data_IF_888099022381
#
_entry.id   IF_888099022381
#
_cell.length_a   1.000
_cell.length_b   1.000
_cell.length_c   1.000
_cell.angle_alpha   90.00
_cell.angle_beta   90.00
_cell.angle_gamma   90.00
#
_symmetry.space_group_name_H-M   'P 1'
#
loop_
_entity.id
_entity.type
_entity.pdbx_description
1 polymer ?
#
# COMPACT_ATOMS: atom_id res chain seq x y z
N UNK A 1 -23.89 38.89 57.01
CA UNK A 1 -22.81 40.20 57.35
C UNK A 1 -21.72 40.18 58.15
N UNK A 2 -20.88 40.70 57.54
CA UNK A 2 -19.56 40.94 58.11
C UNK A 2 -18.75 40.17 58.62
N UNK A 3 -17.06 39.72 58.11
CA UNK A 3 -15.88 40.44 57.09
C UNK A 3 -14.75 40.05 57.22
N UNK A 4 -13.88 40.47 56.22
CA UNK A 4 -12.92 39.93 56.08
C UNK A 4 -11.48 40.79 57.35
N UNK A 5 -10.88 40.95 57.71
CA UNK A 5 -9.56 41.79 57.75
C UNK A 5 -8.30 41.23 56.52
N UNK A 6 -8.20 42.42 55.63
CA UNK A 6 -6.68 42.28 55.44
C UNK A 6 -5.76 43.47 55.69
N UNK A 7 -4.46 42.49 56.09
CA UNK A 7 -3.23 43.64 56.38
C UNK A 7 -2.13 42.56 56.69
N UNK A 8 -0.81 43.60 56.29
CA UNK A 8 -0.33 44.77 55.49
C UNK A 8 0.83 44.22 54.76
N UNK A 9 0.41 45.99 53.65
CA UNK A 9 1.69 46.49 52.86
C UNK A 9 2.76 46.94 54.47
N UNK A 10 4.22 47.17 53.73
CA UNK A 10 5.02 47.96 53.39
C UNK A 10 6.11 47.76 52.25
N UNK A 11 6.98 48.77 52.21
CA UNK A 11 7.22 49.48 51.03
C UNK A 11 8.40 49.65 50.88
N UNK A 12 9.39 50.38 50.31
CA UNK A 12 10.75 51.50 50.37
C UNK A 12 11.92 50.58 51.14
N UNK A 13 12.84 51.03 50.09
CA UNK A 13 13.72 51.70 49.17
C UNK A 13 15.25 51.43 48.79
N UNK A 14 15.29 51.44 47.21
CA UNK A 14 16.93 51.50 46.09
C UNK A 14 18.25 51.73 47.01
N UNK A 15 18.96 51.16 46.37
CA UNK A 15 20.30 50.93 46.20
C UNK A 15 20.68 49.99 45.20
N UNK A 16 21.11 50.08 43.63
CA UNK A 16 22.16 50.55 42.97
C UNK A 16 23.60 50.06 42.74
N UNK A 17 23.87 49.11 42.20
CA UNK A 17 25.30 49.35 41.27
C UNK A 17 24.60 48.17 40.00
N UNK A 18 24.73 48.94 38.48
CA UNK A 18 24.85 47.83 37.72
C UNK A 18 26.24 47.55 37.32
N UNK A 19 27.55 47.43 36.56
CA UNK A 19 28.62 46.92 35.94
C UNK A 19 28.06 47.16 34.46
N UNK A 20 28.13 48.04 33.33
CA UNK A 20 28.52 47.75 32.11
C UNK A 20 29.81 47.41 32.00
N UNK A 21 29.30 45.75 31.38
CA UNK A 21 30.45 45.14 30.44
C UNK A 21 30.47 45.85 28.94
N UNK A 22 30.74 46.80 28.27
CA UNK A 22 30.92 46.76 27.11
C UNK A 22 32.13 46.41 26.62
N UNK A 23 31.73 44.94 25.74
CA UNK A 23 32.99 43.80 25.11
C UNK A 23 32.45 44.44 23.60
N UNK A 24 33.25 44.84 23.10
CA UNK A 24 32.92 45.29 21.39
C UNK A 24 33.76 44.06 20.94
N UNK A 25 33.06 42.66 19.98
CA UNK A 25 33.62 41.93 18.98
C UNK A 25 32.94 42.10 17.95
N UNK A 26 33.35 42.85 16.64
CA UNK A 26 33.99 42.70 15.92
C UNK A 26 34.21 41.83 15.14
N UNK A 27 33.14 40.65 15.26
CA UNK A 27 33.23 39.76 14.27
C UNK A 27 32.63 39.48 12.66
N UNK A 28 33.79 39.77 12.05
CA UNK A 28 33.94 39.28 10.29
C UNK A 28 33.06 37.82 10.25
N UNK A 29 32.06 37.69 9.10
CA UNK A 29 31.53 36.45 9.15
C UNK A 29 32.61 35.96 8.22
N UNK A 30 33.01 34.73 8.52
CA UNK A 30 34.40 33.94 7.90
C UNK A 30 33.35 33.44 7.44
N UNK A 31 34.02 33.47 6.07
CA UNK A 31 33.11 32.72 5.13
C UNK A 31 33.06 30.89 5.11
N UNK A 32 32.53 30.69 5.28
CA UNK A 32 32.29 28.92 5.74
C UNK A 32 32.97 28.14 4.38
N UNK A 33 34.09 27.22 4.64
CA UNK A 33 34.77 26.52 3.14
C UNK A 33 33.90 25.74 2.79
N UNK A 34 33.23 26.16 1.76
CA UNK A 34 32.41 25.66 0.43
C UNK A 34 33.05 23.77 -0.02
N UNK A 35 32.71 23.18 0.74
CA UNK A 35 33.29 21.59 0.49
C UNK A 35 33.13 21.53 -1.12
N UNK A 36 33.98 21.91 -1.66
CA UNK A 36 33.60 21.60 -3.53
C UNK A 36 33.54 20.06 -3.64
N UNK A 37 32.31 19.64 -3.38
CA UNK A 37 31.98 18.00 -4.51
C UNK A 37 32.20 18.31 -5.87
N UNK A 38 33.46 17.38 -6.42
CA UNK A 38 33.65 17.10 -7.95
C UNK A 38 32.59 16.89 -7.91
N UNK A 39 31.83 17.95 -9.03
CA UNK A 39 31.04 17.19 -10.31
C UNK A 39 31.23 15.86 -11.07
N UNK A 40 30.58 15.03 -10.55
CA UNK A 40 30.94 13.81 -12.11
C UNK A 40 30.78 14.30 -13.33
N UNK A 41 32.05 13.73 -14.38
CA UNK A 41 31.69 14.23 -15.67
C UNK A 41 30.46 14.01 -16.48
N UNK A 42 30.04 15.06 -16.78
CA UNK A 42 28.51 14.88 -17.67
C UNK A 42 29.14 14.09 -19.02
N UNK A 43 28.44 12.44 -18.96
CA UNK A 43 29.07 11.90 -20.42
C UNK A 43 28.53 12.60 -21.62
N UNK A 44 29.40 13.38 -22.31
CA UNK A 44 29.63 14.27 -23.63
C UNK A 44 28.69 12.51 -24.71
N UNK A 45 27.54 13.15 -25.06
CA UNK A 45 26.72 12.32 -25.73
C UNK A 45 27.30 12.58 -27.40
N UNK A 46 28.69 11.22 -27.96
CA UNK A 46 29.00 11.40 -28.93
C UNK A 46 27.19 11.13 -29.96
N UNK A 47 27.30 12.05 -31.20
CA UNK A 47 26.65 12.16 -31.81
C UNK A 47 26.84 11.22 -32.81
N UNK A 48 26.27 10.26 -33.45
CA UNK A 48 26.88 8.93 -34.00
C UNK A 48 25.84 9.43 -35.70
N UNK A 49 26.86 9.95 -36.54
CA UNK A 49 25.86 10.25 -37.95
C UNK A 49 25.12 9.46 -38.33
N UNK A 50 23.76 10.25 -38.60
CA UNK A 50 22.97 10.02 -39.16
C UNK A 50 23.09 9.30 -40.17
N UNK A 51 22.56 8.05 -41.31
CA UNK A 51 23.08 7.03 -42.61
C UNK A 51 21.68 7.03 -42.67
N UNK A 52 21.59 7.62 -43.71
CA UNK A 52 19.56 7.57 -44.64
C UNK A 52 19.99 7.19 -46.30
N UNK A 53 19.35 6.51 -47.03
CA UNK A 53 18.26 5.55 -47.01
C UNK A 53 19.02 4.01 -47.84
N UNK A 54 17.95 2.69 -47.66
CA UNK A 54 18.06 2.24 -48.83
C UNK A 54 16.86 1.87 -48.60
N UNK A 55 15.88 2.17 -49.18
CA UNK A 55 14.23 1.44 -50.30
C UNK A 55 15.04 -0.14 -50.74
N UNK A 56 14.27 -1.25 -50.40
CA UNK A 56 13.62 -1.95 -51.44
C UNK A 56 12.28 -2.25 -51.60
N UNK A 57 10.99 -2.14 -52.59
CA UNK A 57 10.59 -2.91 -53.85
C UNK A 57 9.19 -3.22 -52.80
N UNK A 58 8.12 -2.98 -53.17
CA UNK A 58 6.78 -3.55 -52.80
C UNK A 58 6.58 -4.61 -53.16
N UNK A 59 6.07 -5.65 -52.63
CA UNK A 59 5.90 -7.37 -53.54
C UNK A 59 4.13 -7.02 -53.33
N UNK A 60 3.38 -7.25 -54.10
CA UNK A 60 1.91 -7.40 -54.14
C UNK A 60 1.36 -8.72 -54.00
N UNK A 61 0.19 -8.21 -53.16
CA UNK A 61 -0.75 -9.04 -52.36
C UNK A 61 -1.23 -10.20 -53.68
N UNK A 62 -1.89 -11.48 -53.06
CA UNK A 62 -2.83 -12.41 -53.93
C UNK A 62 -3.90 -11.89 -53.82
N UNK A 63 -5.24 -11.25 -54.82
CA UNK A 63 -6.14 -11.44 -54.47
C UNK A 63 -6.81 -12.76 -53.86
N UNK A 64 -7.95 -12.78 -53.38
CA UNK A 64 -8.66 -13.62 -53.33
C UNK A 64 -9.74 -13.87 -53.88
N UNK A 65 -10.28 -14.58 -55.08
CA UNK A 65 -11.69 -14.45 -56.13
C UNK A 65 -12.50 -15.28 -54.96
N UNK A 66 -13.67 -14.29 -54.77
CA UNK A 66 -14.63 -15.23 -54.45
C UNK A 66 -15.90 -15.46 -55.78
N UNK A 67 -15.96 -16.93 -55.09
CA UNK A 67 -16.73 -17.78 -56.35
C UNK A 67 -18.27 -17.76 -55.44
N UNK A 68 -19.43 -17.31 -56.68
CA UNK A 68 -20.91 -17.49 -56.07
C UNK A 68 -21.58 -18.68 -55.80
N UNK A 69 -21.73 -19.25 -54.96
CA UNK A 69 -22.47 -20.26 -54.50
C UNK A 69 -23.81 -20.79 -55.16
N UNK A 70 -24.20 -21.53 -55.63
CA UNK A 70 -25.50 -21.69 -56.67
C UNK A 70 -26.95 -21.32 -55.93
N UNK A 71 -28.09 -21.17 -55.87
CA UNK A 71 -29.50 -21.22 -55.79
C UNK A 71 -29.94 -23.00 -55.77
N UNK A 72 -30.45 -23.13 -54.72
CA UNK A 72 -31.17 -23.86 -54.50
C UNK A 72 -32.62 -24.08 -54.23
N UNK A 73 -33.42 -24.26 -55.41
CA UNK A 73 -34.72 -24.17 -55.41
C UNK A 73 -35.70 -25.94 -54.60
N UNK A 74 -36.82 -25.27 -53.97
CA UNK A 74 -37.64 -25.79 -53.73
C UNK A 74 -37.78 -27.48 -53.00
N UNK A 75 -38.71 -27.42 -51.78
CA UNK A 75 -39.25 -28.73 -50.81
C UNK A 75 -40.23 -28.18 -50.31
N UNK A 76 -40.96 -28.88 -49.80
CA UNK A 76 -42.45 -28.33 -49.49
C UNK A 76 -42.64 -28.12 -47.83
N UNK A 77 -44.19 -27.13 -47.93
CA UNK A 77 -44.10 -26.55 -47.08
C UNK A 77 -45.04 -27.90 -46.06
N UNK A 78 -44.55 -28.39 -45.39
CA UNK A 78 -45.41 -28.84 -43.99
C UNK A 78 -46.33 -27.89 -43.41
N UNK A 79 -47.39 -28.36 -42.76
CA UNK A 79 -47.96 -26.96 -42.17
C UNK A 79 -47.76 -27.73 -40.76
N UNK A 80 -47.15 -27.19 -39.34
CA UNK A 80 -47.17 -28.05 -38.11
C UNK A 80 -48.55 -28.48 -37.39
N UNK A 81 -48.15 -29.28 -36.64
CA UNK A 81 -48.56 -30.65 -35.91
C UNK A 81 -47.90 -29.91 -34.44
N UNK A 82 -49.23 -29.96 -33.55
CA UNK A 82 -48.34 -29.20 -31.96
C UNK A 82 -47.12 -29.73 -31.48
N UNK A 83 -45.87 -28.79 -31.14
CA UNK A 83 -45.09 -29.11 -30.71
C UNK A 83 -44.74 -28.63 -29.27
N UNK A 84 -44.71 -29.65 -28.33
CA UNK A 84 -44.78 -29.38 -26.86
C UNK A 84 -43.71 -27.98 -26.67
N UNK A 85 -44.72 -27.12 -25.83
CA UNK A 85 -43.81 -25.68 -25.19
C UNK A 85 -42.82 -25.92 -24.92
N UNK A 86 -41.60 -25.62 -25.44
CA UNK A 86 -39.98 -26.23 -24.81
C UNK A 86 -40.25 -24.74 -23.43
N UNK A 87 -39.77 -25.46 -22.20
CA UNK A 87 -39.35 -24.53 -20.77
C UNK A 87 -38.39 -23.20 -21.51
N UNK A 88 -38.68 -22.15 -21.43
CA UNK A 88 -37.68 -21.42 -21.39
C UNK A 88 -36.30 -22.07 -20.81
N UNK A 89 -35.69 -22.50 -21.43
CA UNK A 89 -33.68 -22.51 -20.58
C UNK A 89 -33.73 -21.16 -20.26
N UNK A 90 -33.64 -20.52 -18.46
CA UNK A 90 -32.99 -19.72 -18.08
C UNK A 90 -31.83 -19.38 -18.51
N UNK A 91 -32.13 -18.25 -19.51
CA UNK A 91 -30.88 -17.20 -20.23
C UNK A 91 -30.20 -16.45 -18.82
N UNK A 92 -28.97 -17.06 -18.09
CA UNK A 92 -28.03 -16.39 -17.82
C UNK A 92 -28.37 -15.01 -17.81
N UNK A 93 -28.35 -14.55 -17.33
CA UNK A 93 -28.59 -13.05 -17.13
C UNK A 93 -27.00 -13.30 -16.45
N UNK A 94 -26.26 -11.88 -17.41
CA UNK A 94 -24.72 -11.83 -17.10
C UNK A 94 -24.71 -10.71 -15.94
N UNK A 95 -24.55 -11.62 -14.93
CA UNK A 95 -24.56 -10.49 -13.49
C UNK A 95 -23.53 -9.74 -13.87
N UNK A 96 -24.29 -8.11 -13.64
CA UNK A 96 -23.76 -6.97 -14.12
C UNK A 96 -22.63 -7.47 -13.64
N UNK A 97 -21.47 -7.12 -14.28
CA UNK A 97 -19.99 -6.37 -13.75
C UNK A 97 -20.39 -5.58 -12.94
N UNK A 98 -19.71 -5.83 -12.04
CA UNK A 98 -19.86 -4.27 -10.59
C UNK A 98 -19.14 -3.50 -11.05
N UNK A 99 -19.51 -2.24 -11.29
CA UNK A 99 -18.84 -1.09 -11.29
C UNK A 99 -17.48 -0.90 -10.02
N UNK A 100 -16.65 -1.34 -10.67
CA UNK A 100 -15.36 -2.03 -9.63
C UNK A 100 -14.79 -0.10 -9.44
N UNK A 101 -15.21 0.43 -8.34
CA UNK A 101 -14.26 1.58 -7.88
C UNK A 101 -13.02 1.53 -6.90
N UNK A 102 -12.54 2.55 -7.10
CA UNK A 102 -11.11 2.47 -6.48
C UNK A 102 -10.47 3.72 -5.10
N UNK A 103 -10.11 3.25 -4.31
CA UNK A 103 -9.54 4.23 -3.24
C UNK A 103 -8.40 4.59 -3.24
N UNK A 104 -7.78 5.72 -2.42
CA UNK A 104 -6.46 6.13 -2.36
C UNK A 104 -6.33 5.09 -1.15
N UNK A 105 -4.87 4.91 -0.77
CA UNK A 105 -4.06 4.36 0.26
C UNK A 105 -2.24 4.67 0.25
N UNK A 106 -1.96 3.87 1.33
CA UNK A 106 -0.61 4.14 1.26
C UNK A 106 -0.23 5.84 1.00
N UNK A 107 -1.19 7.00 1.10
CA UNK A 107 -0.99 8.41 1.64
C UNK A 107 -1.32 8.50 2.38
N UNK A 108 -0.31 9.48 3.43
CA UNK A 108 -0.09 10.26 4.88
C UNK A 108 -1.23 11.09 4.80
N UNK A 109 -1.53 11.52 5.72
CA UNK A 109 -3.14 12.27 5.69
C UNK A 109 -2.54 13.99 5.10
N UNK A 110 -1.48 14.54 5.56
CA UNK A 110 -1.25 15.96 5.13
C UNK A 110 -0.17 15.92 3.63
N UNK A 111 -0.57 14.74 3.06
CA UNK A 111 0.12 14.48 1.48
C UNK A 111 -1.11 14.36 0.65
N UNK A 112 -1.01 14.37 -0.86
CA UNK A 112 -1.87 14.06 -1.37
C UNK A 112 -1.28 12.68 -2.79
N UNK A 113 -2.13 12.22 -3.10
CA UNK A 113 -1.78 11.63 -4.40
C UNK A 113 -1.76 12.31 -5.83
N UNK A 114 -0.99 12.39 -6.40
CA UNK A 114 -0.57 13.27 -7.49
C UNK A 114 -1.08 12.87 -9.34
N UNK A 115 -2.06 13.63 -9.73
CA UNK A 115 -2.58 12.88 -10.67
C UNK A 115 -1.87 13.68 -12.06
N UNK A 116 -1.53 12.71 -13.34
CA UNK A 116 -0.50 12.95 -13.50
C UNK A 116 -0.48 13.42 -15.12
N UNK A 117 -0.67 14.15 -15.92
CA UNK A 117 -0.57 14.06 -17.91
C UNK A 117 -0.43 13.20 -18.44
N UNK A 118 0.32 12.09 -18.08
CA UNK A 118 1.35 10.95 -18.71
C UNK A 118 1.73 10.11 -17.37
N UNK A 119 2.07 8.86 -18.28
CA UNK A 119 2.69 7.88 -17.04
C UNK A 119 4.31 8.49 -16.29
N UNK A 120 4.31 7.85 -15.19
CA UNK A 120 6.10 8.73 -14.83
C UNK A 120 6.11 9.91 -13.85
N UNK A 121 6.42 10.26 -13.43
CA UNK A 121 6.88 11.25 -12.19
C UNK A 121 7.17 12.33 -12.67
N UNK A 122 8.19 12.26 -14.09
CA UNK A 122 7.90 13.76 -14.94
C UNK A 122 7.24 14.21 -15.49
N UNK A 123 6.12 13.34 -15.64
CA UNK A 123 5.47 14.60 -16.50
C UNK A 123 4.44 15.51 -15.50
N UNK A 124 3.66 16.52 -16.16
CA UNK A 124 2.73 17.39 -15.15
C UNK A 124 2.12 17.22 -14.20
N UNK A 125 1.68 17.72 -12.62
CA UNK A 125 0.76 17.33 -12.34
C UNK A 125 -0.62 18.15 -12.68
N UNK A 126 -1.64 17.59 -13.31
CA UNK A 126 -2.84 18.35 -14.23
C UNK A 126 -4.19 17.87 -12.59
N UNK A 127 -4.16 16.93 -11.43
CA UNK A 127 -4.57 17.34 -10.82
C UNK A 127 -4.31 16.39 -9.40
N UNK A 128 -4.87 16.39 -8.14
CA UNK A 128 -4.64 15.79 -6.95
C UNK A 128 -5.84 15.32 -6.74
N UNK A 129 -5.86 13.56 -5.66
CA UNK A 129 -6.97 12.82 -5.17
C UNK A 129 -6.28 13.31 -3.26
N UNK A 130 -7.08 13.28 -2.97
CA UNK A 130 -7.06 13.66 -1.19
C UNK A 130 -6.80 11.71 -0.40
N UNK A 131 -5.85 11.55 0.22
CA UNK A 131 -5.77 10.66 0.89
C UNK A 131 -6.66 9.81 1.28
N UNK A 132 -7.76 9.61 1.27
CA UNK A 132 -8.76 9.23 1.82
C UNK A 132 -9.91 9.16 0.66
N UNK A 133 -9.65 9.13 -0.57
CA UNK A 133 -10.53 9.38 -1.90
C UNK A 133 -11.08 7.81 -2.35
N UNK A 134 -12.40 8.22 -2.48
CA UNK A 134 -12.85 6.92 -3.15
C UNK A 134 -13.90 7.38 -4.36
N UNK A 135 -14.24 6.81 -4.68
CA UNK A 135 -15.16 6.39 -5.93
C UNK A 135 -14.09 6.60 -7.06
N UNK A 136 -12.97 6.29 -7.62
CA UNK A 136 -12.03 6.35 -8.48
C UNK A 136 -12.43 5.26 -9.22
N UNK A 137 -12.72 5.71 -10.94
CA UNK A 137 -12.62 4.38 -11.84
C UNK A 137 -11.00 4.53 -12.74
N UNK A 138 -10.69 3.41 -12.15
CA UNK A 138 -9.31 3.14 -12.56
C UNK A 138 -9.62 2.19 -13.91
N UNK A 139 -8.82 2.29 -15.14
CA UNK A 139 -8.72 1.69 -16.52
C UNK A 139 -7.41 0.97 -16.49
N UNK A 140 -7.81 -0.41 -16.35
CA UNK A 140 -6.53 -1.00 -16.18
C UNK A 140 -6.11 -1.65 -17.51
N UNK A 141 -6.55 -1.64 -18.59
CA UNK A 141 -6.05 -1.86 -19.69
C UNK A 141 -4.88 -0.94 -20.37
N UNK A 142 -5.31 0.49 -19.53
CA UNK A 142 -4.29 1.74 -19.82
C UNK A 142 -2.43 1.84 -18.85
N UNK A 143 -2.61 0.62 -18.47
CA UNK A 143 -1.13 0.06 -17.18
C UNK A 143 0.07 0.56 -18.20
N UNK A 144 0.58 1.14 -17.56
CA UNK A 144 1.68 1.51 -18.34
C UNK A 144 3.14 1.35 -17.38
N UNK A 145 4.33 0.85 -17.75
CA UNK A 145 5.22 0.84 -17.19
C UNK A 145 6.35 1.43 -17.18
N UNK A 146 6.80 2.30 -16.51
CA UNK A 146 7.82 3.19 -16.01
C UNK A 146 8.94 2.80 -14.54
N UNK A 147 10.13 2.32 -15.39
CA UNK A 147 10.87 1.71 -14.42
C UNK A 147 10.18 0.43 -13.86
N UNK A 148 10.20 0.55 -12.27
CA UNK A 148 9.92 -0.35 -11.39
C UNK A 148 8.31 0.08 -10.90
N UNK A 149 7.48 1.04 -11.40
CA UNK A 149 5.89 1.20 -11.54
C UNK A 149 5.19 1.00 -12.50
N UNK A 150 4.02 1.31 -11.91
CA UNK A 150 2.76 0.32 -13.08
C UNK A 150 2.00 2.00 -13.13
N UNK A 151 2.00 2.41 -13.81
CA UNK A 151 0.67 3.69 -14.17
C UNK A 151 -0.35 3.36 -14.49
N UNK A 152 -1.55 3.94 -14.52
CA UNK A 152 -2.98 3.69 -14.63
C UNK A 152 -3.57 4.89 -14.78
N UNK A 153 -4.66 4.96 -15.68
CA UNK A 153 -5.42 6.15 -15.74
C UNK A 153 -6.31 6.18 -14.98
N UNK A 154 -7.00 6.98 -14.45
CA UNK A 154 -8.08 7.40 -13.68
C UNK A 154 -9.15 8.69 -14.09
N UNK A 155 -10.56 8.35 -13.71
CA UNK A 155 -11.38 8.70 -14.10
C UNK A 155 -12.34 9.25 -13.25
N UNK A 156 -13.20 10.74 -12.57
CA UNK A 156 -13.84 9.99 -11.19
C UNK A 156 -13.31 11.05 -10.47
N UNK A 157 -14.21 11.77 -9.09
CA UNK A 157 -14.16 12.36 -8.29
C UNK A 157 -13.15 13.92 -8.48
N UNK A 158 -14.02 14.47 -9.37
CA UNK A 158 -12.64 15.25 -10.46
C UNK A 158 -11.86 15.67 -10.74
N UNK A 159 -10.87 14.45 -10.66
CA UNK A 159 -9.84 14.01 -11.66
C UNK A 159 -9.85 12.92 -12.61
N UNK A 160 -9.13 13.07 -13.83
CA UNK A 160 -8.60 12.77 -14.66
C UNK A 160 -6.91 12.63 -15.15
N UNK A 161 -6.66 11.68 -15.21
CA UNK A 161 -5.15 11.73 -15.59
C UNK A 161 -4.44 10.07 -15.31
N UNK A 162 -3.01 10.49 -14.88
CA UNK A 162 -2.00 9.19 -14.32
C UNK A 162 -1.76 9.05 -13.22
N UNK A 163 -1.58 7.76 -12.66
CA UNK A 163 -1.56 7.59 -11.37
C UNK A 163 -1.09 6.25 -11.36
N UNK A 164 0.24 6.13 -10.01
CA UNK A 164 0.77 4.83 -9.80
C UNK A 164 -0.23 4.11 -8.80
N UNK A 165 -0.29 2.61 -9.88
CA UNK A 165 -1.36 2.14 -9.42
C UNK A 165 -1.38 1.41 -7.81
N UNK A 166 -0.28 1.77 -7.25
CA UNK A 166 0.22 1.05 -5.94
C UNK A 166 -0.63 1.85 -4.69
N UNK A 167 -0.85 3.34 -4.86
CA UNK A 167 -1.95 4.12 -4.38
C UNK A 167 -2.89 3.66 -4.24
N UNK A 168 -3.68 2.47 -5.08
CA UNK A 168 -5.14 2.84 -5.08
C UNK A 168 -5.24 1.03 -4.85
N UNK A 169 -6.76 1.02 -4.19
CA UNK A 169 -7.16 -0.44 -4.04
C UNK A 169 -8.47 -0.48 -4.20
N UNK A 170 -9.09 -1.80 -4.75
CA UNK A 170 -10.53 -1.68 -5.06
C UNK A 170 -11.30 -1.48 -3.50
N UNK A 171 -12.10 -0.66 -3.80
CA UNK A 171 -13.39 -0.91 -2.80
C UNK A 171 -14.17 -1.92 -2.47
N UNK A 172 -13.63 -2.68 -1.01
CA UNK A 172 -14.38 -3.66 -0.23
C UNK A 172 -15.53 -3.16 0.95
N UNK A 173 -16.31 -2.94 0.71
CA UNK A 173 -17.49 -2.96 2.12
C UNK A 173 -16.63 -3.60 3.31
N UNK A 174 -16.78 -2.79 4.81
CA UNK A 174 -16.07 -3.62 5.95
C UNK A 174 -16.88 -5.06 5.98
N UNK A 175 -18.41 -5.29 6.04
CA UNK A 175 -18.94 -6.28 6.14
C UNK A 175 -18.95 -7.15 5.12
N UNK A 176 -18.99 -7.07 3.82
CA UNK A 176 -17.96 -7.89 2.69
C UNK A 176 -17.52 -8.55 3.39
N UNK A 177 -16.21 -7.46 3.12
CA UNK A 177 -14.81 -8.51 3.63
C UNK A 177 -14.96 -9.48 4.53
N UNK A 178 -15.71 -9.13 6.28
CA UNK A 178 -15.14 -9.98 6.91
C UNK A 178 -16.20 -11.48 7.10
N UNK A 179 -17.19 -11.12 5.68
CA UNK A 179 -18.05 -12.48 4.75
C UNK A 179 -17.74 -13.01 4.00
N UNK A 180 -16.69 -12.59 3.56
CA UNK A 180 -15.87 -13.15 2.19
C UNK A 180 -14.90 -14.01 2.18
N UNK A 181 -15.36 -15.44 2.00
CA UNK A 181 -14.40 -16.28 2.68
C UNK A 181 -13.29 -16.63 1.45
N UNK A 182 -12.57 -15.65 0.45
CA UNK A 182 -12.10 -15.23 -0.16
C UNK A 182 -10.66 -14.45 0.56
N UNK A 183 -11.28 -13.22 1.21
CA UNK A 183 -10.44 -12.60 2.05
C UNK A 183 -10.19 -13.61 3.56
N UNK A 184 -10.49 -14.49 3.63
CA UNK A 184 -10.38 -15.15 5.43
C UNK A 184 -9.29 -16.26 4.36
N UNK A 185 -9.37 -16.71 3.18
CA UNK A 185 -8.23 -17.63 2.32
C UNK A 185 -6.83 -16.74 2.31
N UNK A 186 -7.05 -15.53 1.73
CA UNK A 186 -6.10 -14.86 1.61
C UNK A 186 -4.80 -14.89 3.42
N UNK A 187 -5.89 -14.77 4.21
CA UNK A 187 -4.91 -14.51 5.75
C UNK A 187 -4.20 -16.05 6.12
N UNK A 188 -5.50 -17.35 5.69
CA UNK A 188 -5.27 -18.68 5.71
C UNK A 188 -3.97 -19.10 5.51
N UNK A 189 -3.65 -18.76 3.52
CA UNK A 189 -2.65 -18.86 3.29
C UNK A 189 -1.52 -18.11 3.50
N UNK A 190 -1.63 -16.78 3.83
CA UNK A 190 -0.05 -16.38 4.44
C UNK A 190 0.10 -16.55 5.59
N UNK A 191 -0.93 -17.57 6.56
CA UNK A 191 -0.40 -18.06 8.03
C UNK A 191 1.01 -19.45 7.92
N UNK A 192 0.23 -20.02 6.28
CA UNK A 192 0.45 -21.03 5.97
C UNK A 192 1.81 -21.11 5.43
N UNK A 193 2.59 -20.52 4.74
CA UNK A 193 3.49 -19.29 3.85
C UNK A 193 4.17 -18.96 4.59
N UNK A 194 4.08 -18.42 6.28
CA UNK A 194 5.05 -17.94 7.58
C UNK A 194 4.89 -19.20 8.15
N UNK A 195 4.42 -20.06 8.36
CA UNK A 195 5.00 -21.58 8.74
C UNK A 195 6.13 -22.45 8.08
N UNK A 196 5.20 -22.58 6.79
CA UNK A 196 6.59 -23.11 5.55
C UNK A 196 7.54 -22.38 5.58
N UNK A 197 7.99 -21.15 5.84
CA UNK A 197 8.96 -20.46 5.35
C UNK A 197 9.34 -20.16 3.64
N UNK A 198 8.22 -20.74 3.38
CA UNK A 198 8.49 -20.54 1.31
C UNK A 198 8.57 -18.95 0.72
N UNK A 199 9.19 -19.48 0.04
CA UNK A 199 9.18 -18.04 -1.04
C UNK A 199 7.89 -17.78 -1.72
N UNK A 200 8.01 -17.06 -1.61
CA UNK A 200 6.42 -15.94 -1.99
C UNK A 200 6.01 -15.92 -3.69
N UNK A 201 6.93 -16.98 -3.97
CA UNK A 201 6.81 -17.45 -5.85
C UNK A 201 6.18 -18.98 -5.72
N UNK A 202 5.09 -19.10 -5.90
CA UNK A 202 4.63 -20.63 -6.63
C UNK A 202 3.40 -20.79 -5.99
N UNK A 203 2.04 -21.25 -6.47
CA UNK A 203 0.83 -21.19 -5.92
C UNK A 203 -0.45 -20.53 -6.31
N UNK A 204 -1.54 -21.13 -6.18
CA UNK A 204 -2.71 -20.93 -6.69
C UNK A 204 -3.17 -19.68 -5.89
N UNK A 205 -3.55 -19.37 -4.37
CA UNK A 205 -2.88 -18.45 -3.79
C UNK A 205 -2.39 -18.04 -3.41
N UNK A 206 -1.34 -16.67 -4.44
CA UNK A 206 -0.66 -16.09 -3.59
C UNK A 206 -1.08 -14.46 -2.78
N UNK A 207 -1.64 -15.02 -1.43
CA UNK A 207 -1.60 -13.96 -0.52
C UNK A 207 -0.77 -13.01 -0.61
N UNK A 208 0.28 -12.72 -1.18
CA UNK A 208 1.21 -11.88 -1.39
C UNK A 208 0.90 -11.08 -2.92
N UNK A 209 1.30 -9.96 -3.07
CA UNK A 209 1.52 -9.22 -4.80
C UNK A 209 3.14 -8.27 -4.94
N UNK A 210 3.85 -8.88 -5.52
CA UNK A 210 5.38 -8.88 -5.83
C UNK A 210 5.78 -7.87 -5.88
N UNK A 211 4.70 -6.97 -6.83
CA UNK A 211 5.06 -5.28 -7.20
C UNK A 211 4.45 -4.75 -6.05
N UNK A 212 3.78 -5.18 -5.69
CA UNK A 212 2.70 -4.19 -4.62
C UNK A 212 3.33 -3.87 -3.16
N UNK A 213 4.01 -5.57 -3.45
CA UNK A 213 4.64 -5.56 -1.54
C UNK A 213 4.53 -6.18 -0.79
N UNK A 214 4.92 -5.42 0.51
CA UNK A 214 3.99 -6.09 1.78
C UNK A 214 4.90 -4.64 2.91
N UNK A 215 3.77 -3.92 3.11
CA UNK A 215 4.43 -3.35 4.24
C UNK A 215 4.62 -3.05 5.92
N UNK A 216 5.41 -3.32 5.91
CA UNK A 216 5.55 -4.15 7.67
C UNK A 216 6.46 -2.95 8.81
N UNK A 217 5.38 -2.82 9.83
CA UNK A 217 5.68 -1.72 10.94
C UNK A 217 5.78 -2.98 12.00
N UNK A 218 6.57 -1.97 13.17
CA UNK A 218 6.65 -2.80 14.96
C UNK A 218 6.22 -1.82 15.68
N UNK A 219 4.97 -1.35 16.11
CA UNK A 219 4.33 -0.42 16.38
C UNK A 219 3.58 0.42 14.70
N UNK A 220 2.73 0.94 15.15
CA UNK A 220 2.20 2.02 14.96
C UNK A 220 2.92 3.21 13.74
N UNK A 221 4.16 3.43 15.22
CA UNK A 221 4.30 4.88 15.43
C UNK A 221 5.63 4.51 14.64
N UNK A 222 6.61 3.20 14.25
CA UNK A 222 7.93 3.15 13.98
C UNK A 222 7.36 3.64 12.65
N UNK A 223 8.61 3.62 11.65
CA UNK A 223 8.62 3.85 10.06
C UNK A 223 8.20 2.66 9.60
N UNK A 224 8.43 2.26 8.58
CA UNK A 224 7.24 2.04 7.40
C UNK A 224 8.82 0.60 6.63
N UNK A 225 8.73 -0.19 7.12
CA UNK A 225 9.61 -1.11 5.79
C UNK A 225 8.72 -2.02 4.45
N UNK A 226 8.77 -1.35 3.27
CA UNK A 226 8.36 -1.66 2.09
C UNK A 226 9.48 -2.90 1.53
N UNK A 227 8.64 -3.70 1.11
CA UNK A 227 9.01 -5.81 0.98
C UNK A 227 8.55 -5.49 -0.31
N UNK A 228 9.13 -5.22 -1.93
CA UNK A 228 8.81 -5.65 -3.06
C UNK A 228 9.49 -6.55 -3.81
N UNK A 229 9.04 -6.62 -4.97
CA UNK A 229 10.02 -7.56 -5.55
C UNK A 229 10.59 -8.86 -5.13
N UNK A 230 12.44 -8.81 -5.42
CA UNK A 230 13.02 -9.43 -5.47
C UNK A 230 13.80 -9.28 -3.36
N UNK A 231 13.58 -8.58 -2.92
CA UNK A 231 13.20 -8.10 -1.74
C UNK A 231 12.28 -9.40 -0.76
N UNK A 232 10.90 -9.08 -1.54
CA UNK A 232 9.68 -10.05 -1.09
C UNK A 232 10.07 -11.21 -1.80
N UNK A 233 10.76 -12.04 -2.51
CA UNK A 233 10.84 -13.16 -3.33
C UNK A 233 11.40 -13.68 -1.73
N UNK A 234 12.82 -13.34 -1.82
CA UNK A 234 13.81 -14.17 -0.75
C UNK A 234 13.77 -14.22 0.48
N UNK A 235 12.95 -13.08 1.23
CA UNK A 235 12.74 -12.36 2.36
C UNK A 235 13.14 -12.83 3.84
N UNK A 236 13.21 -14.48 3.54
CA UNK A 236 13.53 -15.58 4.62
C UNK A 236 14.99 -15.42 4.39
N UNK A 237 15.37 -14.90 3.48
CA UNK A 237 17.10 -15.85 3.24
C UNK A 237 17.95 -14.64 2.59
N UNK A 238 17.49 -13.50 2.27
CA UNK A 238 18.14 -12.39 1.80
C UNK A 238 19.40 -11.97 2.86
N UNK A 239 19.20 -11.58 4.29
CA UNK A 239 20.12 -10.98 5.04
C UNK A 239 20.40 -9.72 4.54
N UNK A 240 19.15 -9.55 4.52
CA UNK A 240 19.50 -7.51 3.52
C UNK A 240 18.62 -7.07 5.30
N UNK A 241 19.67 -5.89 5.47
CA UNK A 241 19.57 -5.34 6.99
C UNK A 241 18.04 -4.30 6.50
N UNK A 242 17.57 -3.99 8.26
CA UNK A 242 16.26 -2.52 7.70
C UNK A 242 16.17 -2.13 8.79
N UNK A 243 16.11 -1.29 9.34
CA UNK A 243 15.65 0.12 10.19
C UNK A 243 14.46 -0.07 10.69
N UNK A 244 13.96 -1.16 11.34
CA UNK A 244 12.87 -1.44 12.17
C UNK A 244 11.86 -0.26 12.70
N UNK A 245 12.34 0.44 13.76
CA UNK A 245 12.66 1.46 14.09
C UNK A 245 12.99 1.27 15.62
N UNK A 246 12.49 2.17 16.51
CA UNK A 246 12.99 1.70 17.95
C UNK A 246 12.28 0.97 18.53
N UNK A 247 12.69 0.24 20.19
CA UNK A 247 12.12 -0.50 20.47
C UNK A 247 11.27 0.33 21.98
N UNK A 248 10.43 -0.38 22.28
CA UNK A 248 9.52 0.64 23.32
C UNK A 248 10.36 0.38 24.67
N UNK A 249 10.30 1.02 25.48
CA UNK A 249 10.66 1.45 26.74
C UNK A 249 12.64 1.75 26.91
N UNK A 250 13.17 1.02 26.07
CA UNK A 250 14.44 1.01 26.05
C UNK A 250 14.79 1.93 24.96
N UNK A 251 14.50 2.38 23.81
CA UNK A 251 14.69 3.32 23.11
C UNK A 251 15.69 3.09 22.15
N UNK A 252 16.13 1.73 22.23
CA UNK A 252 17.09 1.45 21.00
C UNK A 252 16.74 0.80 19.81
N UNK A 253 17.97 1.23 19.11
CA UNK A 253 17.33 0.91 17.37
C UNK A 253 16.96 -0.59 17.30
N UNK A 254 15.92 -0.86 16.11
CA UNK A 254 15.74 -2.20 16.42
C UNK A 254 16.40 -2.32 14.47
N UNK A 255 17.25 -2.98 14.13
CA UNK A 255 18.06 -3.08 13.16
C UNK A 255 18.36 -4.39 12.99
N UNK A 256 18.01 -5.46 11.84
CA UNK A 256 18.71 -6.64 11.26
C UNK A 256 17.70 -6.78 10.14
N UNK A 257 17.75 -8.38 9.82
CA UNK A 257 17.28 -8.69 8.61
C UNK A 257 15.87 -9.22 9.03
N UNK A 258 15.25 -9.29 8.28
CA UNK A 258 13.25 -10.03 8.13
C UNK A 258 13.44 -11.51 9.22
N UNK A 259 14.20 -12.01 8.30
CA UNK A 259 14.32 -13.24 9.77
C UNK A 259 14.93 -13.59 10.78
N UNK A 260 15.65 -11.78 11.22
CA UNK A 260 16.63 -11.80 12.38
C UNK A 260 15.38 -11.56 13.55
N UNK A 261 14.46 -10.50 13.03
CA UNK A 261 13.85 -9.28 13.87
C UNK A 261 11.79 -9.82 13.66
N UNK A 262 11.56 -9.57 11.96
CA UNK A 262 10.04 -10.36 12.22
C UNK A 262 9.82 -11.55 12.10
N UNK A 263 10.54 -12.14 11.33
CA UNK A 263 10.05 -13.92 11.51
C UNK A 263 10.02 -14.41 13.13
N UNK A 264 10.94 -14.01 14.28
CA UNK A 264 10.64 -14.81 15.26
C UNK A 264 9.38 -14.28 15.79
N UNK A 265 8.87 -12.66 15.85
CA UNK A 265 7.31 -12.31 16.03
C UNK A 265 6.30 -12.62 15.26
N UNK A 266 6.52 -12.85 14.13
CA UNK A 266 5.26 -13.84 13.30
C UNK A 266 5.43 -15.57 13.39
N UNK A 267 6.07 -15.57 13.77
CA UNK A 267 6.53 -16.91 14.29
C UNK A 267 5.86 -17.59 15.90
N UNK A 268 5.99 -16.66 17.26
CA UNK A 268 5.88 -16.13 18.54
C UNK A 268 3.81 -15.91 18.23
N UNK A 269 3.75 -14.68 17.72
CA UNK A 269 2.05 -14.37 17.66
C UNK A 269 1.59 -14.38 16.95
N UNK A 270 1.94 -14.80 15.12
CA UNK A 270 1.00 -14.39 14.41
C UNK A 270 0.57 -16.62 14.40
N UNK A 271 1.13 -17.62 14.28
CA UNK A 271 1.52 -18.34 14.56
C UNK A 271 1.01 -19.61 16.10
N UNK A 272 1.29 -18.38 17.27
CA UNK A 272 0.66 -19.23 18.60
C UNK A 272 -0.75 -18.05 18.36
N UNK A 273 -0.83 -17.12 17.55
CA UNK A 273 -2.37 -16.40 18.16
C UNK A 273 -3.45 -17.22 17.94
N UNK A 274 -4.07 -17.07 18.71
CA UNK A 274 -6.00 -18.05 18.85
C UNK A 274 -7.30 -16.79 19.02
N UNK A 275 -7.43 -16.41 18.63
CA UNK A 275 -8.02 -15.56 18.31
C UNK A 275 -7.90 -14.69 17.32
N UNK A 276 -8.80 -14.35 16.28
CA UNK A 276 -9.08 -13.62 14.97
C UNK A 276 -10.12 -12.35 14.96
N UNK A 277 -10.10 -11.30 15.07
CA UNK A 277 -10.57 -10.06 14.68
C UNK A 277 -11.14 -9.77 13.19
N UNK A 278 -12.08 -9.26 12.67
CA UNK A 278 -12.01 -8.73 11.29
C UNK A 278 -11.85 -7.15 12.00
N UNK A 279 -11.52 -6.14 11.14
CA UNK A 279 -11.65 -5.30 11.32
C UNK A 279 -11.49 -4.25 12.49
N UNK A 280 -11.34 -5.28 13.42
CA UNK A 280 -11.37 -4.41 15.24
C UNK A 280 -9.56 -5.21 15.27
N UNK A 281 -8.98 -4.53 16.32
CA UNK A 281 -7.66 -4.98 16.74
C UNK A 281 -7.81 -5.55 18.11
N UNK A 282 -7.56 -6.73 18.06
CA UNK A 282 -7.76 -7.20 19.02
C UNK A 282 -6.30 -7.13 20.09
N UNK A 283 -6.21 -6.64 21.07
CA UNK A 283 -5.15 -6.80 21.75
C UNK A 283 -5.16 -6.92 23.46
N UNK A 284 -4.27 -7.01 24.65
CA UNK A 284 -4.66 -7.10 25.87
C UNK A 284 -3.88 -5.63 26.46
N UNK A 285 -3.87 -5.53 27.65
CA UNK A 285 -4.16 -4.45 28.63
C UNK A 285 -2.58 -4.12 28.27
N UNK A 286 -3.02 -2.39 27.79
CA UNK A 286 -1.74 -1.65 27.71
C UNK A 286 -1.98 -0.27 27.58
N UNK A 287 -0.80 0.47 28.14
CA UNK A 287 -1.21 1.67 28.02
C UNK A 287 -0.68 2.72 27.13
N UNK A 288 -0.13 2.19 26.05
CA UNK A 288 0.20 2.66 24.38
C UNK A 288 -0.98 2.51 23.50
N UNK A 289 -1.48 3.31 22.93
CA UNK A 289 -2.35 3.34 21.96
C UNK A 289 -1.78 2.32 20.77
N UNK A 290 -2.87 1.43 20.88
CA UNK A 290 -3.18 0.33 19.84
C UNK A 290 -3.87 0.79 18.81
N UNK A 291 -3.49 1.65 17.03
CA UNK A 291 -4.09 1.95 16.02
C UNK A 291 -3.36 1.88 14.97
N UNK A 292 -4.06 1.57 13.66
CA UNK A 292 -3.23 1.84 12.16
C UNK A 292 -3.03 3.44 11.91
N UNK A 293 -1.63 3.45 11.60
CA UNK A 293 -1.50 4.48 10.55
C UNK A 293 -2.46 4.86 9.59
N UNK A 294 -2.76 6.32 9.55
CA UNK A 294 -3.76 6.78 8.96
C UNK A 294 -3.55 6.65 7.58
N UNK A 295 -2.25 6.55 6.93
CA UNK A 295 -2.02 5.76 5.59
C UNK A 295 -2.78 4.40 5.31
N UNK A 296 -3.07 3.61 6.09
CA UNK A 296 -3.84 2.36 6.04
C UNK A 296 -4.92 2.89 5.68
N UNK A 297 -5.52 3.64 6.24
CA UNK A 297 -7.12 3.69 6.51
C UNK A 297 -7.92 3.59 4.79
N UNK A 298 -8.96 2.78 5.45
CA UNK A 298 -10.01 2.32 4.38
C UNK A 298 -9.23 0.58 3.82
N UNK A 299 -8.18 0.59 4.37
CA UNK A 299 -7.77 -1.49 4.18
C UNK A 299 -8.64 -1.98 5.08
N UNK A 300 -8.63 -2.71 4.44
CA UNK A 300 -9.61 -4.08 5.52
C UNK A 300 -8.61 -4.57 6.07
N UNK A 301 -8.64 -5.36 7.25
CA UNK A 301 -7.67 -5.93 7.95
C UNK A 301 -8.60 -7.37 8.74
N UNK A 302 -7.21 -8.25 9.54
CA UNK A 302 -8.05 -9.33 10.12
C UNK A 302 -6.66 -9.06 11.16
N UNK A 303 -6.87 -8.91 12.53
CA UNK A 303 -6.16 -8.99 13.72
C UNK A 303 -6.03 -10.81 14.13
N UNK A 304 -5.06 -11.17 14.33
CA UNK A 304 -4.41 -12.27 15.43
C UNK A 304 -3.78 -12.30 16.27
N UNK A 305 -4.51 -12.63 17.20
CA UNK A 305 -4.01 -12.19 18.72
C UNK A 305 -4.12 -13.65 19.39
N UNK A 306 -1.99 -13.64 20.19
CA UNK A 306 -2.28 -14.47 21.28
C UNK A 306 -2.48 -13.90 22.09
N UNK A 307 -3.18 -14.36 23.09
CA UNK A 307 -3.02 -13.46 24.45
C UNK A 307 -2.12 -14.26 25.50
N UNK A 308 -2.09 -13.52 26.62
CA UNK A 308 -1.42 -13.53 27.90
C UNK A 308 -1.17 -15.32 28.37
N UNK A 309 0.06 -16.27 28.18
CA UNK A 309 -0.18 -17.54 28.52
C UNK A 309 -1.20 -17.26 30.17
N UNK A 310 -2.21 -18.15 30.37
CA UNK A 310 -3.01 -18.04 31.30
C UNK A 310 -2.46 -17.87 33.22
N UNK A 311 -0.99 -18.96 33.29
CA UNK A 311 0.04 -18.32 34.06
C UNK A 311 0.76 -17.79 33.97
N UNK A 312 1.16 -16.98 32.92
CA UNK A 312 2.48 -16.49 32.48
C UNK A 312 2.27 -15.10 32.95
N UNK A 313 3.00 -14.05 32.89
CA UNK A 313 2.96 -12.42 32.93
C UNK A 313 1.71 -12.15 31.85
N UNK A 314 0.64 -11.19 32.41
CA UNK A 314 -0.58 -11.05 31.88
C UNK A 314 -0.07 -9.79 30.50
N UNK A 315 1.01 -9.25 30.60
CA UNK A 315 1.76 -8.66 30.08
C UNK A 315 2.28 -9.41 28.74
N UNK A 316 2.60 -10.61 28.58
CA UNK A 316 2.98 -11.09 27.63
C UNK A 316 1.97 -11.73 26.33
N UNK A 317 1.76 -10.76 25.39
CA UNK A 317 0.37 -10.78 24.57
C UNK A 317 1.33 -10.50 23.37
N UNK A 318 0.50 -10.92 22.02
CA UNK A 318 0.92 -10.10 20.97
C UNK A 318 0.04 -10.25 19.94
N UNK A 319 0.21 -9.62 18.88
CA UNK A 319 -1.05 -9.11 18.08
C UNK A 319 -0.28 -8.53 16.52
N UNK A 320 -0.60 -9.62 15.72
CA UNK A 320 -0.31 -8.74 14.16
C UNK A 320 -1.86 -8.51 13.61
N UNK A 321 -1.96 -7.09 13.35
CA UNK A 321 -2.58 -6.65 12.22
C UNK A 321 -2.55 -6.73 10.75
N UNK A 322 -3.11 -7.74 10.09
CA UNK A 322 -2.60 -8.42 8.69
C UNK A 322 -3.69 -7.45 8.03
N UNK A 323 -3.44 -6.24 6.87
CA UNK A 323 -3.87 -5.63 6.23
C UNK A 323 -3.76 -6.76 4.98
N UNK A 324 -5.69 -6.41 4.26
CA UNK A 324 -6.08 -7.20 3.23
C UNK A 324 -6.54 -6.43 2.19
N UNK A 325 -5.90 -5.87 0.67
CA UNK A 325 -6.06 -5.24 0.03
C UNK A 325 -6.84 -6.42 -1.57
N UNK A 326 -7.58 -5.39 -1.77
CA UNK A 326 -8.36 -6.33 -3.33
C UNK A 326 -7.83 -5.88 -4.29
N UNK A 327 -7.37 -6.70 -5.28
CA UNK A 327 -6.48 -6.16 -6.79
C UNK A 327 -6.70 -7.04 -7.78
N UNK A 328 -7.91 -6.28 -8.69
CA UNK A 328 -7.71 -7.39 -10.18
C UNK A 328 -8.94 -8.41 -9.12
N UNK A 329 -9.90 -8.10 -8.51
CA UNK A 329 -10.72 -9.11 -8.09
C UNK A 329 -10.35 -10.01 -6.90
N UNK A 330 -8.67 -10.26 -6.72
CA UNK A 330 -8.43 -10.98 -5.96
C UNK A 330 -7.83 -10.34 -4.46
N UNK A 331 -7.56 -11.11 -3.69
CA UNK A 331 -7.20 -10.70 -1.89
C UNK A 331 -5.57 -10.57 -1.92
N UNK A 332 -5.23 -9.75 -1.52
CA UNK A 332 -3.97 -10.05 -1.04
C UNK A 332 -3.52 -9.50 -0.07
N UNK A 333 -2.58 -9.77 1.35
CA UNK A 333 -2.29 -9.56 2.03
C UNK A 333 -0.88 -8.57 1.68
N UNK A 334 -1.14 -7.25 2.26
CA UNK A 334 -0.54 -5.88 1.58
C UNK A 334 0.12 -5.06 3.19
N UNK A 335 -0.24 -5.18 3.91
CA UNK A 335 0.43 -4.57 5.19
C UNK A 335 0.41 -5.32 6.82
N UNK A 336 1.76 -5.47 7.22
CA UNK A 336 1.62 -6.34 8.98
C UNK A 336 1.98 -4.94 9.75
N UNK A 337 1.32 -5.12 11.02
CA UNK A 337 1.63 -3.88 11.75
C UNK A 337 1.60 -5.16 13.29
N UNK A 338 2.92 -4.92 13.85
CA UNK A 338 2.78 -5.94 15.41
C UNK A 338 2.65 -4.84 16.70
N UNK A 339 1.63 -5.40 17.44
CA UNK A 339 1.84 -5.01 18.56
C UNK A 339 2.19 -5.89 19.49
N UNK A 340 2.40 -5.39 20.81
CA UNK A 340 3.01 -6.37 22.08
C UNK A 340 2.71 -5.49 23.43
N UNK A 341 3.05 -5.78 24.09
CA UNK A 341 2.86 -5.39 25.73
C UNK A 341 4.41 -4.13 25.15
N UNK A 342 4.10 -2.92 25.66
CA UNK A 342 5.31 -1.71 25.95
C UNK A 342 5.34 -1.33 27.29
N UNK A 343 7.03 -1.58 27.82
CA UNK A 343 7.47 -1.34 29.26
C UNK A 343 7.88 0.26 29.12
#
# INVERSE_FOLDING_TARGET
MKTMPRVWFFCLLCLLVMPAFACNFNAQPEATPTLFIPTPPVPTKTAIPAERPASPTTIPAPAATLTPVPTATGAPIISPTDQPTAIPTPTLIPTPEANITYRVVYVVADDVLNVRGGPGVDNRIVSTLSPDATGVQMNAQSATAVGTSQWVTIAGNGASGWVNNLYLTEVVAPEQFCQDPAARAALDAFIAQVRQQTTIAGGALQPLHMQRGLHVRLNWWNPEVWLSGAALSNVYASGANYSWGIADGSGLPITGAFDEVVLPLLQRDLLGGSQVGCNEILHGGTAGFVKLPGEYAGINYFSVYRPAPPAGPEMDWGTWVVGVERWQGQYYVSFLVHFQWEI
#
